data_IF_336771087389
#
_entry.id   IF_336771087389
#
_cell.length_a   1.000
_cell.length_b   1.000
_cell.length_c   1.000
_cell.angle_alpha   90.00
_cell.angle_beta   90.00
_cell.angle_gamma   90.00
#
_symmetry.space_group_name_H-M   'P 1'
#
loop_
_entity.id
_entity.type
_entity.pdbx_description
1 polymer ?
#
# COMPACT_ATOMS: atom_id res chain seq x y z
N UNK A 1 -30.45 5.67 55.57
CA UNK A 1 -31.01 6.83 56.47
C UNK A 1 -30.86 7.98 55.08
N UNK A 2 -31.72 8.18 54.54
CA UNK A 2 -32.58 7.60 53.30
C UNK A 2 -32.73 8.11 52.44
N UNK A 3 -32.37 8.03 51.20
CA UNK A 3 -32.83 6.52 50.60
C UNK A 3 -34.29 6.91 49.61
N UNK A 4 -34.57 6.82 48.60
CA UNK A 4 -36.38 6.63 48.30
C UNK A 4 -37.22 7.45 47.77
N UNK A 5 -38.55 7.40 47.09
CA UNK A 5 -38.64 6.99 45.40
C UNK A 5 -39.75 7.75 44.64
N UNK A 6 -39.59 7.86 43.58
CA UNK A 6 -41.16 7.60 43.05
C UNK A 6 -41.59 8.51 43.19
N UNK A 7 -42.69 9.39 42.34
CA UNK A 7 -43.55 9.27 41.26
C UNK A 7 -43.41 10.44 39.87
N UNK A 8 -43.38 9.71 39.00
CA UNK A 8 -45.03 9.60 38.05
C UNK A 8 -45.72 10.65 37.57
N UNK A 9 -46.02 11.13 36.27
CA UNK A 9 -45.99 10.20 35.44
C UNK A 9 -46.35 11.19 34.05
N UNK A 10 -45.47 10.80 32.55
CA UNK A 10 -46.26 11.21 31.23
C UNK A 10 -45.50 10.27 30.23
N UNK A 11 -46.17 10.05 29.74
CA UNK A 11 -45.70 8.59 28.58
C UNK A 11 -45.97 9.71 26.99
N UNK A 12 -44.75 10.11 26.24
CA UNK A 12 -44.57 10.38 25.04
C UNK A 12 -44.32 9.39 24.30
N UNK A 13 -45.32 8.65 22.92
CA UNK A 13 -45.27 7.80 22.11
C UNK A 13 -44.11 8.19 20.70
N UNK A 14 -43.00 8.39 21.06
CA UNK A 14 -42.21 8.64 19.95
C UNK A 14 -41.75 6.98 18.48
N UNK A 15 -43.01 7.64 17.99
CA UNK A 15 -42.65 6.46 16.32
C UNK A 15 -41.83 7.17 15.64
N UNK A 16 -40.84 7.30 15.23
CA UNK A 16 -39.72 7.96 14.67
C UNK A 16 -39.48 7.08 13.64
N UNK A 17 -40.16 7.26 12.36
CA UNK A 17 -39.80 6.46 10.78
C UNK A 17 -38.38 6.62 10.35
N UNK A 18 -38.14 5.71 9.87
CA UNK A 18 -36.78 5.48 9.09
C UNK A 18 -36.85 6.70 7.93
N UNK A 19 -36.09 8.16 8.25
CA UNK A 19 -35.56 8.30 7.04
C UNK A 19 -34.10 9.68 7.12
N UNK A 20 -33.64 9.83 8.24
CA UNK A 20 -32.42 10.28 8.48
C UNK A 20 -31.13 9.84 8.82
N UNK A 21 -31.33 9.01 7.79
CA UNK A 21 -29.63 8.61 7.03
C UNK A 21 -28.84 10.17 6.91
N UNK A 22 -28.16 11.15 8.16
CA UNK A 22 -26.97 11.71 7.36
C UNK A 22 -26.02 11.22 6.26
N UNK A 23 -26.07 11.60 5.17
CA UNK A 23 -25.49 11.41 4.31
C UNK A 23 -23.58 11.65 4.69
N UNK A 24 -22.82 11.19 4.51
CA UNK A 24 -21.03 11.02 5.28
C UNK A 24 -20.63 12.37 4.33
N UNK A 25 -19.94 13.17 5.57
CA UNK A 25 -19.71 14.55 5.26
C UNK A 25 -19.02 14.62 3.62
N UNK A 26 -19.15 15.23 2.55
CA UNK A 26 -18.57 15.79 0.94
C UNK A 26 -17.75 16.07 1.68
N UNK A 27 -16.45 15.27 1.55
CA UNK A 27 -15.06 15.42 1.61
C UNK A 27 -14.25 16.76 0.99
N UNK A 28 -13.38 18.12 1.45
CA UNK A 28 -12.69 18.88 1.19
C UNK A 28 -11.84 18.17 -0.49
N UNK A 29 -11.80 19.12 -1.02
CA UNK A 29 -10.90 18.34 -2.60
C UNK A 29 -9.33 18.43 -1.76
N UNK A 30 -8.75 17.26 -1.70
CA UNK A 30 -7.03 17.48 -1.34
C UNK A 30 -6.99 16.82 0.05
N UNK A 31 -7.81 16.32 0.44
CA UNK A 31 -7.54 15.78 2.01
C UNK A 31 -6.52 14.12 1.55
N UNK A 32 -5.77 14.03 2.33
CA UNK A 32 -4.66 12.79 1.95
C UNK A 32 -5.40 11.91 3.05
N UNK A 33 -6.19 11.03 1.81
CA UNK A 33 -6.54 9.74 2.33
C UNK A 33 -5.65 8.16 3.13
N UNK A 34 -4.37 8.37 2.63
CA UNK A 34 -2.96 7.36 2.16
C UNK A 34 -2.89 7.01 3.66
N UNK A 35 -3.29 7.87 4.77
CA UNK A 35 -3.39 7.46 5.91
C UNK A 35 -4.37 7.06 6.71
N UNK A 36 -5.11 6.43 6.05
CA UNK A 36 -6.62 5.96 6.59
C UNK A 36 -6.92 4.43 6.11
N UNK A 37 -7.66 3.62 7.15
CA UNK A 37 -8.32 2.34 6.29
C UNK A 37 -9.54 2.08 6.90
N UNK A 38 -10.95 1.56 5.99
CA UNK A 38 -11.93 1.14 5.90
C UNK A 38 -12.30 -0.09 6.14
N UNK A 39 -13.61 -0.60 7.25
CA UNK A 39 -13.58 -1.83 7.21
C UNK A 39 -14.66 -2.12 8.48
N UNK A 40 -15.60 -2.27 7.37
CA UNK A 40 -17.15 -2.90 7.79
C UNK A 40 -17.22 -4.08 7.95
N UNK A 41 -16.98 -4.73 9.54
CA UNK A 41 -17.35 -6.02 9.90
C UNK A 41 -18.87 -6.85 9.41
N UNK A 42 -19.48 -5.88 9.67
CA UNK A 42 -21.03 -6.26 9.79
C UNK A 42 -21.79 -6.75 8.55
N UNK A 43 -21.33 -6.43 7.42
CA UNK A 43 -21.57 -6.23 6.37
C UNK A 43 -20.63 -7.06 5.76
N UNK A 44 -19.39 -7.90 5.91
CA UNK A 44 -18.45 -8.78 5.49
C UNK A 44 -18.80 -10.13 6.40
N UNK A 45 -19.45 -9.75 7.09
CA UNK A 45 -20.40 -11.16 8.12
C UNK A 45 -21.99 -11.31 7.26
N UNK A 46 -22.06 -10.32 6.82
CA UNK A 46 -23.47 -10.78 5.98
C UNK A 46 -23.24 -10.84 4.32
N UNK A 47 -22.25 -10.63 4.01
CA UNK A 47 -22.37 -10.77 2.61
C UNK A 47 -20.87 -10.97 1.56
N UNK A 48 -20.76 -11.77 0.66
CA UNK A 48 -19.67 -12.33 0.18
C UNK A 48 -18.58 -11.30 -0.31
N UNK A 49 -17.22 -11.76 0.24
CA UNK A 49 -16.34 -10.33 -1.15
C UNK A 49 -16.14 -10.77 -2.15
N UNK A 50 -17.12 -11.55 -2.99
CA UNK A 50 -16.72 -11.77 -4.22
C UNK A 50 -17.15 -10.12 -5.49
N UNK A 51 -16.79 -10.23 -6.87
CA UNK A 51 -17.11 -9.24 -8.12
C UNK A 51 -18.16 -9.15 -7.82
N UNK A 52 -19.37 -9.47 -7.17
CA UNK A 52 -20.61 -9.24 -7.36
C UNK A 52 -21.26 -8.19 -6.57
N UNK A 53 -21.01 -8.10 -4.89
CA UNK A 53 -20.80 -7.42 -3.61
C UNK A 53 -19.85 -6.51 -3.61
N UNK A 54 -18.67 -6.69 -3.92
CA UNK A 54 -17.66 -5.72 -3.51
C UNK A 54 -17.58 -4.49 -4.07
N UNK A 55 -18.37 -3.99 -4.64
CA UNK A 55 -18.60 -2.75 -5.63
C UNK A 55 -19.35 -1.89 -4.73
N UNK A 56 -20.44 -2.62 -3.89
CA UNK A 56 -21.68 -2.25 -2.86
C UNK A 56 -20.09 -1.89 -1.54
N UNK A 57 -19.65 -3.11 -1.59
CA UNK A 57 -19.05 -2.99 -0.18
C UNK A 57 -17.86 -1.57 -0.28
N UNK A 58 -17.32 -1.37 -1.42
CA UNK A 58 -16.69 -0.38 -1.57
C UNK A 58 -17.47 1.01 -1.50
N UNK A 59 -18.82 1.39 -1.70
CA UNK A 59 -19.32 2.08 -2.17
C UNK A 59 -19.84 2.73 -0.61
N UNK A 60 -19.73 1.90 0.21
CA UNK A 60 -19.53 1.93 1.56
C UNK A 60 -18.69 3.23 2.35
N UNK A 61 -17.53 2.90 1.66
CA UNK A 61 -16.32 3.54 2.02
C UNK A 61 -15.98 4.89 1.93
N UNK A 62 -15.52 5.51 3.02
CA UNK A 62 -14.76 7.17 2.69
C UNK A 62 -14.17 7.74 1.51
N UNK A 63 -13.58 6.35 0.91
CA UNK A 63 -12.98 6.81 -0.71
C UNK A 63 -13.81 6.89 -1.58
N UNK A 64 -15.27 6.47 -1.73
CA UNK A 64 -16.23 5.96 -2.89
C UNK A 64 -16.97 8.40 -2.75
N UNK A 65 -17.38 8.03 -4.21
CA UNK A 65 -17.23 9.58 -4.40
C UNK A 65 -18.80 9.47 -5.18
N UNK A 66 -20.14 9.84 -4.48
CA UNK A 66 -21.36 9.72 -4.67
C UNK A 66 -21.88 10.90 -6.06
N UNK A 67 -20.78 11.28 -6.69
CA UNK A 67 -20.93 12.35 -7.90
C UNK A 67 -20.68 11.40 -9.00
N UNK A 68 -19.58 10.43 -8.91
CA UNK A 68 -19.12 9.30 -10.12
C UNK A 68 -20.54 8.87 -10.89
N UNK A 69 -19.97 8.23 -12.39
CA UNK A 69 -20.83 7.96 -13.39
C UNK A 69 -21.63 6.38 -12.78
N UNK A 70 -20.69 5.86 -12.22
CA UNK A 70 -21.22 4.58 -11.52
C UNK A 70 -22.56 4.89 -10.71
N UNK A 71 -22.77 5.70 -9.44
CA UNK A 71 -23.61 6.39 -8.64
C UNK A 71 -25.36 6.62 -9.13
N UNK A 72 -24.67 6.94 -10.72
CA UNK A 72 -25.55 7.82 -11.67
C UNK A 72 -26.11 6.44 -12.70
N UNK A 73 -25.63 5.25 -12.68
CA UNK A 73 -25.85 3.56 -13.50
C UNK A 73 -26.91 3.10 -12.32
N UNK A 74 -26.00 3.24 -11.09
CA UNK A 74 -26.96 2.42 -9.76
C UNK A 74 -27.93 2.73 -9.55
N UNK A 75 -28.58 3.95 -9.06
CA UNK A 75 -29.69 5.10 -9.04
C UNK A 75 -30.24 4.41 -10.48
N UNK A 76 -30.42 4.51 -11.86
CA UNK A 76 -30.84 3.51 -12.73
C UNK A 76 -31.15 2.06 -13.05
N UNK A 77 -30.76 1.93 -11.51
CA UNK A 77 -30.74 0.30 -12.18
C UNK A 77 -30.16 -0.37 -13.11
N UNK A 78 -29.24 0.16 -13.24
CA UNK A 78 -27.77 -0.64 -14.38
C UNK A 78 -26.67 -0.80 -13.31
N UNK A 79 -25.97 -1.80 -14.01
CA UNK A 79 -24.84 -2.68 -13.10
C UNK A 79 -23.83 -1.82 -13.13
N UNK A 80 -23.08 -1.08 -11.82
CA UNK A 80 -22.10 0.29 -11.75
C UNK A 80 -21.12 0.18 -12.60
N UNK A 81 -20.86 -1.30 -12.93
CA UNK A 81 -19.49 -1.94 -13.61
C UNK A 81 -19.69 -1.50 -15.29
N UNK A 82 -20.70 -1.75 -15.98
CA UNK A 82 -21.17 -1.46 -16.77
C UNK A 82 -20.34 -1.27 -18.16
N UNK A 83 -19.29 -1.17 -18.98
CA UNK A 83 -18.63 -0.86 -19.29
C UNK A 83 -19.49 -0.05 -20.65
N UNK A 84 -20.34 -1.01 -21.07
CA UNK A 84 -21.59 -0.25 -22.78
C UNK A 84 -22.03 0.68 -22.13
N UNK A 85 -22.23 1.02 -20.68
CA UNK A 85 -22.81 2.30 -20.22
C UNK A 85 -21.72 3.26 -19.73
N UNK A 86 -20.97 3.60 -19.13
CA UNK A 86 -19.93 4.06 -19.17
C UNK A 86 -18.87 4.60 -19.94
N UNK A 87 -18.55 3.75 -20.94
CA UNK A 87 -18.52 4.90 -21.87
C UNK A 87 -19.03 5.94 -22.92
N UNK A 88 -19.99 5.36 -22.30
CA UNK A 88 -21.17 6.65 -23.22
C UNK A 88 -21.49 7.90 -22.10
N UNK A 89 -20.62 8.07 -21.37
CA UNK A 89 -20.60 9.23 -20.21
C UNK A 89 -19.04 10.09 -20.20
N UNK A 90 -18.91 11.01 -19.32
CA UNK A 90 -17.86 11.60 -19.06
C UNK A 90 -17.91 12.35 -17.36
N UNK A 91 -17.34 12.02 -16.72
CA UNK A 91 -17.12 12.08 -15.60
C UNK A 91 -15.68 11.50 -14.93
N UNK A 92 -16.13 11.94 -13.31
CA UNK A 92 -15.10 10.61 -12.84
C UNK A 92 -16.19 9.34 -12.65
N UNK A 93 -15.45 8.07 -12.77
CA UNK A 93 -15.71 6.37 -12.84
C UNK A 93 -14.75 5.95 -11.95
N UNK A 94 -15.54 4.74 -11.18
CA UNK A 94 -14.36 3.94 -10.86
C UNK A 94 -14.26 2.54 -11.41
N UNK A 95 -13.52 1.72 -11.93
CA UNK A 95 -13.71 0.50 -12.31
C UNK A 95 -12.59 -0.62 -10.96
N UNK A 96 -13.67 -1.70 -11.66
CA UNK A 96 -12.47 -2.98 -11.10
C UNK A 96 -11.86 -3.37 -11.53
N UNK A 97 -10.25 -3.19 -11.39
CA UNK A 97 -9.30 -3.57 -12.62
C UNK A 97 -8.16 -4.78 -11.99
N UNK A 98 -8.85 -5.83 -11.32
CA UNK A 98 -7.74 -7.23 -10.39
C UNK A 98 -8.76 -7.49 -8.76
N UNK A 99 -9.25 -8.83 -9.43
CA UNK A 99 -9.79 -9.72 -8.60
C UNK A 99 -9.69 -10.69 -8.61
N UNK A 100 -9.11 -10.91 -7.11
CA UNK A 100 -8.18 -12.45 -6.50
C UNK A 100 -8.75 -12.37 -5.41
N UNK A 101 -10.27 -13.29 -5.51
CA UNK A 101 -11.70 -13.25 -4.50
C UNK A 101 -10.67 -14.61 -3.49
N UNK A 102 -11.40 -14.70 -2.55
CA UNK A 102 -11.91 -13.22 -1.78
C UNK A 102 -10.97 -11.98 -1.19
N UNK A 103 -9.62 -12.51 -1.58
CA UNK A 103 -8.98 -11.95 -1.12
C UNK A 103 -8.10 -10.18 -0.63
N UNK A 104 -7.94 -10.34 -2.67
CA UNK A 104 -8.10 -8.91 -2.91
C UNK A 104 -8.98 -8.47 -4.12
N UNK A 105 -9.00 -7.24 -4.12
CA UNK A 105 -9.67 -6.35 -5.18
C UNK A 105 -9.24 -5.05 -5.62
N UNK A 106 -8.45 -4.95 -6.45
CA UNK A 106 -8.28 -3.12 -6.84
C UNK A 106 -8.83 -2.96 -7.42
N UNK A 107 -9.40 -1.62 -7.01
CA UNK A 107 -10.39 -0.20 -7.69
C UNK A 107 -9.72 0.58 -8.19
N UNK A 108 -9.74 1.12 -9.53
CA UNK A 108 -9.16 2.56 -10.23
C UNK A 108 -9.97 3.11 -10.16
N UNK A 109 -9.90 4.51 -9.83
CA UNK A 109 -10.62 5.77 -9.81
C UNK A 109 -10.02 6.28 -10.91
N UNK A 110 -10.70 6.84 -11.78
CA UNK A 110 -10.45 7.91 -13.56
C UNK A 110 -10.93 8.56 -13.50
N UNK A 111 -10.59 9.40 -14.30
CA UNK A 111 -11.82 10.59 -15.47
C UNK A 111 -12.02 9.90 -16.64
N UNK A 112 -13.34 9.99 -16.75
CA UNK A 112 -13.69 9.34 -18.15
C UNK A 112 -13.94 11.17 -19.25
N UNK A 113 -13.02 11.10 -20.10
CA UNK A 113 -13.16 12.36 -21.23
C UNK A 113 -13.53 12.12 -22.69
N UNK A 114 -13.83 10.42 -22.55
CA UNK A 114 -14.96 9.93 -23.80
C UNK A 114 -14.51 8.59 -23.84
N UNK A 115 -15.19 7.64 -25.12
CA UNK A 115 -15.13 6.32 -24.88
C UNK A 115 -13.92 5.98 -24.57
N UNK A 116 -13.10 6.26 -25.07
CA UNK A 116 -11.38 5.28 -25.31
C UNK A 116 -10.37 6.87 -23.99
N UNK A 117 -11.03 7.59 -24.39
CA UNK A 117 -10.12 8.44 -23.25
C UNK A 117 -10.37 8.29 -22.25
N UNK A 118 -9.62 7.88 -21.09
CA UNK A 118 -9.28 7.57 -19.73
C UNK A 118 -8.32 8.31 -18.82
N UNK A 119 -8.37 8.99 -17.97
CA UNK A 119 -7.33 9.77 -17.23
C UNK A 119 -7.14 8.67 -15.73
N UNK A 120 -6.21 7.86 -15.66
CA UNK A 120 -6.16 7.16 -14.20
C UNK A 120 -5.85 8.41 -13.07
N UNK A 121 -6.54 8.18 -12.05
CA UNK A 121 -5.98 9.22 -10.75
C UNK A 121 -5.72 8.58 -9.88
N UNK A 122 -6.59 7.48 -9.18
CA UNK A 122 -6.03 7.00 -7.35
C UNK A 122 -6.46 5.52 -7.93
N UNK A 123 -5.48 4.59 -6.87
CA UNK A 123 -6.14 3.24 -7.28
C UNK A 123 -6.62 2.93 -5.22
N UNK A 124 -7.16 1.96 -5.19
CA UNK A 124 -7.74 1.58 -3.61
C UNK A 124 -7.34 0.32 -4.08
N UNK A 125 -7.22 -0.30 -2.75
CA UNK A 125 -7.01 -1.75 -3.00
C UNK A 125 -7.93 -2.59 -1.31
N UNK A 126 -8.95 -3.65 -1.81
CA UNK A 126 -9.01 -4.14 -0.57
C UNK A 126 -8.70 -5.43 -0.25
N UNK A 127 -8.04 -5.22 0.79
CA UNK A 127 -7.33 -6.90 1.41
C UNK A 127 -8.10 -7.61 2.43
N UNK A 128 -8.24 -8.43 2.65
CA UNK A 128 -8.72 -9.22 3.48
C UNK A 128 -10.20 -8.68 4.19
N UNK A 129 -10.89 -8.06 3.52
CA UNK A 129 -12.08 -6.66 3.39
C UNK A 129 -11.94 -5.47 4.18
N UNK A 130 -10.28 -5.11 4.00
CA UNK A 130 -10.14 -3.73 4.76
C UNK A 130 -9.51 -2.86 3.41
N UNK A 131 -10.36 -1.90 3.34
CA UNK A 131 -9.96 -1.29 1.77
C UNK A 131 -8.77 -0.21 2.20
N UNK A 132 -8.37 0.31 1.64
CA UNK A 132 -6.72 1.26 1.83
C UNK A 132 -6.69 2.43 0.18
N UNK A 133 -6.48 3.56 0.56
CA UNK A 133 -5.79 4.46 -1.03
C UNK A 133 -4.50 3.90 -1.09
N UNK A 134 -4.01 3.70 -1.96
CA UNK A 134 -2.71 3.32 -2.45
C UNK A 134 -2.24 4.76 -2.65
N UNK A 135 -1.13 5.11 -1.84
CA UNK A 135 -0.12 6.01 -2.61
C UNK A 135 0.87 6.24 -3.30
N UNK A 136 0.40 7.57 -3.92
CA UNK A 136 1.31 7.84 -5.46
C UNK A 136 2.68 7.58 -4.99
N UNK A 137 3.03 6.85 -6.34
CA UNK A 137 4.61 6.17 -6.47
C UNK A 137 5.62 7.85 -6.27
N UNK A 138 5.29 8.70 -6.42
CA UNK A 138 5.94 10.42 -6.09
C UNK A 138 6.09 10.26 -4.83
N UNK A 139 4.89 10.32 -3.78
CA UNK A 139 5.18 10.35 -2.53
C UNK A 139 5.67 9.74 -2.10
N UNK A 140 5.63 8.13 -2.62
CA UNK A 140 6.45 7.09 -2.06
C UNK A 140 7.89 7.32 -1.66
N UNK A 141 8.20 7.68 -3.67
CA UNK A 141 10.25 8.17 -3.45
C UNK A 141 10.06 9.32 -2.69
N UNK A 142 9.16 10.53 -2.56
CA UNK A 142 9.50 11.94 -2.23
C UNK A 142 9.59 11.12 -0.44
N UNK A 143 8.91 10.91 0.55
CA UNK A 143 9.03 9.98 1.98
C UNK A 143 10.55 9.17 1.96
N UNK A 144 10.53 7.89 1.20
CA UNK A 144 11.99 7.41 1.45
C UNK A 144 13.04 8.11 1.19
N UNK A 145 13.25 8.86 0.34
CA UNK A 145 14.75 9.85 0.03
C UNK A 145 14.77 10.79 1.08
N UNK A 146 13.42 11.13 1.58
CA UNK A 146 13.85 12.35 2.68
C UNK A 146 13.87 11.36 4.02
N UNK A 147 13.59 10.68 4.40
CA UNK A 147 14.26 9.28 5.50
C UNK A 147 15.64 9.02 5.08
N UNK A 148 16.20 9.23 4.00
CA UNK A 148 17.74 8.75 3.37
C UNK A 148 18.69 9.42 3.54
N UNK A 149 18.29 10.85 3.14
CA UNK A 149 19.09 12.26 3.74
C UNK A 149 19.05 12.46 5.36
N UNK A 150 17.45 12.04 6.16
CA UNK A 150 17.92 12.15 7.26
C UNK A 150 18.13 11.34 7.66
N UNK A 151 18.37 10.27 7.70
CA UNK A 151 19.54 9.04 8.17
C UNK A 151 20.83 9.67 8.23
N UNK A 152 20.97 10.05 7.11
CA UNK A 152 22.54 10.31 6.39
C UNK A 152 22.66 11.79 7.73
N UNK A 153 21.99 12.90 7.53
CA UNK A 153 22.44 13.81 8.30
C UNK A 153 22.41 13.75 9.48
N UNK A 154 22.13 12.93 10.34
CA UNK A 154 21.82 12.29 11.26
C UNK A 154 23.16 11.37 11.69
N UNK A 155 23.67 10.55 11.37
CA UNK A 155 24.60 9.71 10.95
C UNK A 155 26.01 10.97 10.93
N UNK A 156 26.05 11.78 10.05
CA UNK A 156 26.92 12.85 10.20
C UNK A 156 27.40 13.55 11.34
N UNK A 157 26.07 14.41 12.10
CA UNK A 157 26.00 15.29 13.37
C UNK A 157 26.32 14.30 14.22
N UNK A 158 25.74 12.89 14.32
CA UNK A 158 26.16 12.28 15.49
C UNK A 158 27.75 11.91 15.34
N UNK A 159 28.49 11.67 13.99
CA UNK A 159 30.17 11.38 14.14
C UNK A 159 30.89 12.96 14.31
N UNK A 160 30.25 14.11 13.86
CA UNK A 160 30.86 15.26 14.48
C UNK A 160 30.64 15.63 15.76
N UNK A 161 29.88 15.35 16.52
CA UNK A 161 30.14 15.37 17.97
C UNK A 161 30.83 14.76 18.71
N UNK A 162 31.11 13.22 18.54
CA UNK A 162 31.62 12.49 18.73
C UNK A 162 33.45 12.99 18.30
N UNK A 163 33.51 13.07 17.26
CA UNK A 163 34.92 13.81 16.87
C UNK A 163 35.20 15.16 17.79
N UNK A 164 34.26 15.77 18.13
CA UNK A 164 34.33 17.21 18.94
C UNK A 164 34.57 16.97 20.20
N UNK A 165 34.34 15.50 21.16
CA UNK A 165 34.43 15.17 22.22
C UNK A 165 35.65 14.63 22.22
N UNK A 166 36.22 13.79 21.02
CA UNK A 166 37.90 12.97 21.36
C UNK A 166 38.58 14.17 21.39
N UNK A 167 38.30 15.11 20.35
CA UNK A 167 39.27 16.79 20.16
C UNK A 167 39.50 17.43 21.99
N UNK A 168 38.06 17.70 22.46
CA UNK A 168 38.41 18.05 23.66
C UNK A 168 38.95 17.21 24.47
N UNK A 169 38.93 15.81 24.93
CA UNK A 169 39.68 14.44 25.63
C UNK A 169 41.30 14.72 25.16
N UNK A 170 41.62 14.94 23.88
CA UNK A 170 42.80 14.67 23.56
C UNK A 170 43.47 16.46 23.94
N UNK A 171 42.53 17.42 23.80
CA UNK A 171 42.97 18.77 24.12
C UNK A 171 43.38 18.67 25.95
N UNK A 172 42.42 18.39 26.54
CA UNK A 172 42.85 18.62 27.94
C UNK A 172 44.26 17.00 28.22
N UNK A 173 44.44 16.03 27.60
CA UNK A 173 45.60 15.29 27.69
C UNK A 173 46.75 16.01 27.48
N UNK A 174 46.71 17.07 26.39
CA UNK A 174 48.06 17.80 26.05
C UNK A 174 48.34 18.62 26.72
N UNK A 175 47.35 19.15 27.37
CA UNK A 175 47.30 20.37 29.15
C UNK A 175 48.17 19.88 30.01
N UNK A 176 47.44 18.69 30.37
CA UNK A 176 47.62 17.73 31.92
C UNK A 176 49.29 17.35 31.06
N UNK A 177 49.95 16.93 29.77
CA UNK A 177 51.05 16.46 29.78
C UNK A 177 52.44 17.69 29.59
N UNK A 178 51.57 18.80 29.02
CA UNK A 178 52.21 20.15 28.87
C UNK A 178 52.47 20.63 30.50
N UNK A 179 51.51 20.58 31.36
CA UNK A 179 51.23 20.81 32.89
C UNK A 179 52.54 20.17 34.12
N UNK A 180 52.33 18.86 33.21
CA UNK A 180 53.29 17.59 34.31
C UNK A 180 54.68 17.86 33.93
N UNK A 181 55.08 18.15 32.49
CA UNK A 181 56.39 18.57 32.15
C UNK A 181 57.09 19.80 32.42
N UNK A 182 56.28 20.82 32.67
CA UNK A 182 56.59 22.19 32.68
C UNK A 182 56.58 21.83 34.42
N UNK A 183 56.76 21.50 35.39
CA UNK A 183 56.28 20.92 37.30
C UNK A 183 57.63 19.93 37.23
N UNK A 184 57.77 19.17 36.13
CA UNK A 184 58.90 18.23 36.25
C UNK A 184 60.72 18.18 35.90
N UNK A 185 60.16 19.56 34.67
CA UNK A 185 61.81 20.15 34.16
C UNK A 185 61.68 21.09 33.97
N UNK A 186 60.81 22.01 34.94
CA UNK A 186 60.94 23.24 35.28
C UNK A 186 61.29 24.18 34.28
N UNK A 187 63.33 25.11 34.46
CA UNK A 187 63.21 25.73 33.41
C UNK A 187 63.47 25.07 32.05
N UNK A 188 64.38 23.95 31.97
CA UNK A 188 64.08 22.94 30.82
C UNK A 188 63.43 23.08 30.05
N UNK A 189 61.98 23.09 30.24
CA UNK A 189 60.52 23.00 29.67
C UNK A 189 60.39 24.17 28.79
N UNK A 190 60.58 25.33 29.43
CA UNK A 190 60.59 26.94 28.41
C UNK A 190 61.84 26.48 27.45
N UNK A 191 62.67 26.04 27.29
CA UNK A 191 63.86 25.44 26.28
C UNK A 191 63.62 24.22 25.23
N UNK A 192 62.86 23.46 25.94
CA UNK A 192 62.06 22.35 25.10
C UNK A 192 61.24 23.15 24.03
N UNK A 193 60.18 23.87 24.59
CA UNK A 193 59.03 24.44 24.24
C UNK A 193 59.34 25.00 22.82
N UNK A 194 61.00 25.91 23.26
CA UNK A 194 61.05 26.68 22.20
C UNK A 194 61.78 26.30 20.96
N UNK A 195 62.36 24.76 21.26
CA UNK A 195 63.17 24.18 20.08
C UNK A 195 62.24 23.39 18.89
N UNK A 196 60.96 23.17 20.12
CA UNK A 196 59.74 22.24 19.33
C UNK A 196 59.36 23.52 18.50
N UNK A 197 58.62 24.76 19.18
CA UNK A 197 58.05 25.68 18.24
C UNK A 197 59.09 26.48 17.14
N UNK A 198 59.89 26.50 17.26
CA UNK A 198 61.13 26.84 15.73
C UNK A 198 61.36 25.56 15.20
N UNK A 199 61.08 24.39 15.16
CA UNK A 199 61.71 22.92 14.91
C UNK A 199 61.06 22.82 13.96
N UNK A 200 60.74 23.30 12.51
CA UNK A 200 60.61 22.78 10.89
C UNK A 200 61.79 21.70 10.31
N UNK A 201 62.67 21.43 10.90
CA UNK A 201 63.59 20.58 10.57
C UNK A 201 63.65 19.03 10.99
N UNK A 202 62.84 18.65 12.20
CA UNK A 202 62.93 17.73 12.67
C UNK A 202 62.07 16.58 12.21
N UNK A 203 62.00 16.32 10.93
CA UNK A 203 61.39 15.84 10.24
C UNK A 203 62.11 13.66 10.12
N UNK A 204 63.22 14.24 10.99
CA UNK A 204 64.06 12.66 10.55
C UNK A 204 63.51 11.72 11.76
N UNK A 205 62.86 11.68 12.71
CA UNK A 205 62.51 10.90 13.65
C UNK A 205 61.35 9.94 13.92
N UNK A 206 60.35 10.77 13.46
CA UNK A 206 58.78 9.87 13.36
C UNK A 206 58.89 8.86 12.40
N UNK A 207 59.90 8.47 11.74
CA UNK A 207 59.72 7.01 10.77
C UNK A 207 60.49 5.72 11.75
N UNK A 208 60.76 5.97 13.07
CA UNK A 208 61.73 5.25 13.91
C UNK A 208 60.66 4.31 14.62
N UNK A 209 59.46 4.77 14.93
CA UNK A 209 58.37 4.63 16.18
C UNK A 209 57.12 3.70 15.20
N UNK A 210 56.95 3.27 14.05
CA UNK A 210 56.06 2.67 13.38
C UNK A 210 56.28 1.16 12.90
N UNK A 211 57.40 0.94 13.11
CA UNK A 211 57.53 -0.26 12.73
C UNK A 211 58.33 -1.29 14.17
N UNK A 212 57.53 -1.51 15.09
CA UNK A 212 57.65 -2.96 16.16
C UNK A 212 56.49 -3.41 16.63
N UNK A 213 56.14 -4.51 16.78
CA UNK A 213 55.28 -5.25 17.78
C UNK A 213 53.72 -5.89 17.22
N UNK A 214 53.68 -6.60 16.34
CA UNK A 214 52.25 -7.33 16.01
C UNK A 214 52.06 -7.91 17.48
N UNK A 215 50.72 -8.11 17.00
CA UNK A 215 49.77 -9.19 17.93
C UNK A 215 49.66 -9.06 19.48
N UNK A 216 48.25 -8.47 19.78
CA UNK A 216 47.23 -9.48 20.45
C UNK A 216 46.35 -8.68 20.36
N UNK A 217 44.73 -9.60 20.51
CA UNK A 217 43.31 -9.24 20.07
C UNK A 217 42.66 -9.54 21.42
N UNK A 218 41.12 -9.21 21.80
CA UNK A 218 40.14 -7.70 21.02
C UNK A 218 39.59 -7.64 22.65
N UNK A 219 39.10 -6.35 22.14
CA UNK A 219 38.32 -6.04 23.72
C UNK A 219 37.07 -4.92 22.92
N UNK A 220 35.85 -6.04 22.58
CA UNK A 220 34.71 -5.06 23.12
C UNK A 220 34.37 -3.83 22.55
N UNK A 221 33.67 -3.42 21.50
CA UNK A 221 31.90 -3.18 21.86
C UNK A 221 31.90 -2.96 20.41
N UNK A 222 30.71 -2.93 20.35
CA UNK A 222 29.56 -3.15 18.95
C UNK A 222 28.75 -2.15 19.26
N UNK A 223 28.24 -1.55 18.22
CA UNK A 223 27.02 -0.37 18.13
C UNK A 223 25.92 -1.14 18.03
N UNK A 224 24.59 -1.50 18.58
CA UNK A 224 23.63 -2.06 18.10
C UNK A 224 23.02 -1.79 16.94
N UNK A 225 23.16 -2.95 15.96
CA UNK A 225 22.67 -3.50 14.61
C UNK A 225 21.38 -4.07 15.10
N UNK A 226 20.51 -4.05 14.57
CA UNK A 226 19.00 -4.18 14.49
C UNK A 226 18.97 -5.22 13.56
N UNK A 227 19.99 -6.39 13.61
CA UNK A 227 19.61 -7.88 13.14
C UNK A 227 17.88 -8.38 13.31
N UNK A 228 17.38 -8.81 12.43
CA UNK A 228 16.72 -9.51 13.47
C UNK A 228 17.29 -11.16 12.98
N UNK A 229 16.69 -11.50 14.70
CA UNK A 229 17.17 -12.94 15.31
C UNK A 229 16.46 -14.32 14.31
N UNK A 230 17.22 -14.97 13.87
CA UNK A 230 16.44 -16.07 12.86
C UNK A 230 16.23 -17.00 14.55
N UNK A 231 16.27 -16.76 15.20
CA UNK A 231 15.39 -17.65 16.37
C UNK A 231 14.39 -17.22 16.71
N UNK A 232 13.95 -15.66 16.75
CA UNK A 232 12.41 -15.35 16.98
C UNK A 232 11.74 -15.60 15.15
N UNK A 233 12.41 -15.51 14.28
CA UNK A 233 11.42 -15.75 13.12
C UNK A 233 10.92 -17.12 12.76
N UNK A 234 12.19 -18.01 13.70
CA UNK A 234 11.31 -19.82 13.55
C UNK A 234 10.17 -19.54 14.68
N UNK A 235 10.59 -18.93 15.43
CA UNK A 235 9.42 -18.72 16.58
C UNK A 235 7.81 -18.40 16.40
N UNK A 236 8.10 -17.65 15.66
CA UNK A 236 6.85 -16.66 14.44
C UNK A 236 6.61 -17.67 13.60
N UNK A 237 6.87 -18.27 12.86
CA UNK A 237 6.40 -19.54 12.29
C UNK A 237 6.07 -20.78 12.50
N UNK A 238 6.52 -20.90 14.30
CA UNK A 238 5.46 -21.96 15.01
C UNK A 238 4.18 -21.55 15.49
N UNK A 239 3.98 -20.12 15.84
CA UNK A 239 2.65 -19.77 16.30
C UNK A 239 2.22 -19.59 15.04
N UNK A 240 2.55 -19.38 14.06
CA UNK A 240 1.40 -19.16 12.75
C UNK A 240 1.32 -20.51 12.42
N UNK A 241 1.74 -21.44 12.30
CA UNK A 241 1.61 -23.07 11.63
C UNK A 241 0.41 -23.62 12.54
N UNK A 242 0.79 -23.63 14.14
CA UNK A 242 -0.37 -23.87 15.03
C UNK A 242 -1.94 -22.88 15.54
N UNK A 243 -1.37 -22.00 14.78
CA UNK A 243 -3.04 -20.96 14.82
C UNK A 243 -3.50 -21.48 13.32
N UNK A 244 -3.09 -21.98 12.47
CA UNK A 244 -3.61 -22.37 11.38
C UNK A 244 -4.16 -23.55 11.74
N UNK A 245 -3.57 -24.87 11.92
CA UNK A 245 -3.81 -26.18 12.68
C UNK A 245 -4.97 -26.08 13.77
N UNK A 246 -5.47 -25.15 14.06
CA UNK A 246 -6.66 -25.15 14.89
C UNK A 246 -8.09 -24.58 14.01
N UNK A 247 -7.48 -23.64 13.17
CA UNK A 247 -8.92 -22.67 12.06
C UNK A 247 -9.40 -24.82 11.65
N UNK A 248 -10.97 -24.83 11.84
CA UNK A 248 -11.64 -25.74 10.88
C UNK A 248 -11.01 -25.26 9.07
N UNK A 249 -11.69 -26.69 8.38
CA UNK A 249 -11.25 -26.44 7.04
C UNK A 249 -12.78 -25.32 6.94
N UNK A 250 -12.80 -24.44 5.64
CA UNK A 250 -13.59 -23.74 5.44
C UNK A 250 -14.58 -24.79 4.74
N UNK A 251 -16.04 -25.06 5.07
CA UNK A 251 -17.06 -25.21 4.90
C UNK A 251 -17.36 -24.84 2.98
N UNK A 252 -17.95 -26.03 2.19
CA UNK A 252 -17.73 -25.91 0.74
C UNK A 252 -18.68 -24.84 0.50
N UNK A 253 -18.51 -24.17 -0.78
CA UNK A 253 -19.56 -23.02 -0.74
C UNK A 253 -20.90 -23.06 -1.35
N UNK A 254 -21.91 -22.46 -0.92
CA UNK A 254 -23.07 -22.51 -1.76
C UNK A 254 -23.38 -22.94 -2.91
N UNK A 255 -24.13 -23.08 -3.37
CA UNK A 255 -25.05 -23.11 -5.02
C UNK A 255 -25.07 -21.40 -5.78
N UNK A 256 -24.89 -20.96 -6.41
CA UNK A 256 -25.42 -20.07 -6.73
C UNK A 256 -26.89 -19.44 -7.55
N UNK A 257 -27.28 -18.84 -6.80
CA UNK A 257 -28.99 -18.35 -7.59
C UNK A 257 -29.01 -17.98 -9.16
N UNK A 258 -29.85 -19.11 -9.22
CA UNK A 258 -30.14 -18.80 -10.60
C UNK A 258 -30.41 -17.34 -11.49
N UNK A 259 -29.45 -16.83 -12.08
CA UNK A 259 -29.56 -15.54 -12.52
C UNK A 259 -27.99 -14.90 -13.03
N UNK A 260 -27.59 -15.42 -12.09
CA UNK A 260 -25.07 -14.95 -11.95
C UNK A 260 -25.00 -15.33 -13.91
N UNK A 261 -24.80 -14.38 -14.25
CA UNK A 261 -23.63 -14.48 -15.36
C UNK A 261 -23.23 -13.30 -15.68
N UNK A 262 -21.83 -14.01 -15.72
CA UNK A 262 -20.44 -12.85 -15.29
C UNK A 262 -19.96 -12.80 -16.65
N UNK A 263 -19.65 -11.54 -16.89
CA UNK A 263 -19.17 -10.70 -18.51
C UNK A 263 -18.46 -11.38 -19.35
N UNK A 264 -17.14 -12.37 -18.23
CA UNK A 264 -15.99 -13.39 -18.62
C UNK A 264 -16.29 -14.38 -19.61
N UNK A 265 -17.72 -14.42 -19.44
CA UNK A 265 -18.21 -15.69 -20.44
C UNK A 265 -18.65 -15.76 -21.28
N UNK A 266 -18.38 -13.80 -22.31
CA UNK A 266 -19.16 -14.09 -23.67
C UNK A 266 -18.35 -13.44 -24.83
N UNK A 267 -17.05 -13.99 -24.10
CA UNK A 267 -16.12 -13.21 -25.44
C UNK A 267 -14.91 -14.74 -25.75
N UNK A 268 -15.41 -15.69 -25.80
CA UNK A 268 -14.47 -16.76 -26.41
C UNK A 268 -15.35 -18.17 -26.81
N UNK A 269 -16.07 -18.02 -28.32
CA UNK A 269 -16.04 -19.11 -29.79
C UNK A 269 -16.88 -18.60 -30.80
N UNK A 270 -16.30 -18.40 -31.57
CA UNK A 270 -16.48 -18.71 -33.16
C UNK A 270 -16.22 -19.90 -33.49
N UNK A 271 -17.56 -20.52 -34.62
CA UNK A 271 -17.32 -21.54 -35.39
C UNK A 271 -17.01 -22.99 -35.33
N UNK A 272 -17.85 -23.68 -34.83
CA UNK A 272 -17.82 -24.91 -35.75
C UNK A 272 -19.30 -25.77 -35.60
N UNK A 273 -19.79 -25.67 -36.86
CA UNK A 273 -20.99 -25.78 -37.38
C UNK A 273 -21.19 -27.03 -38.26
N UNK A 274 -22.06 -27.74 -38.04
CA UNK A 274 -22.55 -29.26 -38.88
C UNK A 274 -23.92 -29.48 -38.74
N UNK A 275 -24.07 -29.25 -39.67
CA UNK A 275 -25.91 -29.28 -40.18
C UNK A 275 -26.74 -30.45 -40.45
N UNK A 276 -27.85 -30.74 -40.43
CA UNK A 276 -28.86 -31.96 -41.04
C UNK A 276 -30.03 -31.94 -39.79
N UNK A 277 -31.01 -31.22 -40.64
CA UNK A 277 -31.74 -31.13 -41.78
C UNK A 277 -33.16 -31.13 -42.33
N UNK A 278 -33.64 -30.46 -43.17
CA UNK A 278 -34.73 -30.58 -43.74
C UNK A 278 -36.04 -29.99 -42.45
N UNK A 279 -37.10 -29.31 -43.05
CA UNK A 279 -37.54 -29.18 -44.95
C UNK A 279 -38.70 -27.71 -44.79
N UNK A 280 -38.02 -27.50 -46.12
CA UNK A 280 -39.78 -26.99 -47.15
C UNK A 280 -40.04 -25.28 -46.89
N UNK A 281 -39.98 -24.85 -47.66
CA UNK A 281 -39.64 -23.03 -48.10
C UNK A 281 -40.92 -22.81 -49.11
N UNK A 282 -41.64 -21.61 -49.64
CA UNK A 282 -41.45 -20.76 -50.81
C UNK A 282 -40.82 -19.46 -50.47
N UNK A 283 -40.35 -18.61 -50.95
CA UNK A 283 -40.90 -18.19 -52.53
C UNK A 283 -40.37 -16.31 -53.07
N UNK A 284 -39.90 -16.08 -54.08
CA UNK A 284 -39.37 -14.66 -54.79
C UNK A 284 -38.25 -14.40 -54.23
N UNK A 285 -37.53 -14.37 -54.50
CA UNK A 285 -37.05 -13.61 -56.56
C UNK A 285 -36.61 -12.13 -56.18
N UNK A 286 -35.98 -11.55 -57.22
CA UNK A 286 -34.98 -12.03 -58.13
C UNK A 286 -33.70 -10.86 -57.90
N UNK A 287 -32.43 -11.40 -59.25
CA UNK A 287 -32.00 -10.90 -59.74
C UNK A 287 -30.30 -11.40 -60.20
N UNK A 288 -30.19 -11.63 -61.89
CA UNK A 288 -28.96 -11.39 -62.93
C UNK A 288 -28.10 -12.50 -62.52
N UNK A 289 -26.86 -12.94 -63.25
CA UNK A 289 -27.74 -13.56 -64.67
C UNK A 289 -26.42 -14.80 -65.21
N UNK A 290 -27.16 -15.08 -66.12
CA UNK A 290 -25.82 -16.45 -67.22
C UNK A 290 -24.73 -16.82 -66.83
N UNK A 291 -24.99 -18.22 -67.45
CA UNK A 291 -23.55 -19.34 -67.32
C UNK A 291 -24.44 -20.68 -67.84
N UNK A 292 -24.12 -20.79 -68.86
CA UNK A 292 -25.18 -22.95 -69.45
C UNK A 292 -24.14 -23.52 -69.39
N UNK A 293 -24.45 -24.94 -69.45
CA UNK A 293 -25.12 -25.67 -70.17
C UNK A 293 -25.02 -27.30 -69.38
N UNK A 294 -25.69 -28.04 -69.95
CA UNK A 294 -26.16 -29.12 -69.17
C UNK A 294 -25.12 -30.23 -69.78
N UNK A 295 -24.85 -31.79 -69.54
CA UNK A 295 -24.90 -33.01 -70.52
C UNK A 295 -25.24 -34.04 -68.86
N UNK A 296 -26.43 -34.94 -69.18
CA UNK A 296 -26.75 -36.17 -68.87
C UNK A 296 -25.68 -37.46 -69.13
N UNK A 297 -25.36 -38.00 -68.08
CA UNK A 297 -25.29 -39.42 -68.31
C UNK A 297 -26.13 -40.38 -67.52
N UNK A 298 -27.83 -41.43 -67.84
CA UNK A 298 -28.54 -42.30 -67.28
C UNK A 298 -29.01 -42.19 -65.98
#
# INVERSE_FOLDING_TARGET
MDSSLLSAATADTFNGNAADQIPPPLQPPGTDMTGISFRDQLWINSYPLDRNYIFDYFALSPFYDTTCNNEILRRRSIHPLDLSHLSKMTGLEYMLTDATEPNLFVFRKQKRDGPEKVTPMLTYYILDGSIYQAPQLCSVFAARVSRTIYNISKAFTDAASKLETIRQDLQVCLVAIVLSLSVNLGSYFLLIFKLMANGEQVYGFNKFLFDTENQNEPAESKPASETVDLKEMKRVDVILTSLYRKLAPPPPPPPFPEGYVSQEALGEKEELGTQGGESQPPQVDPIIDQGPAKRMKF
#
